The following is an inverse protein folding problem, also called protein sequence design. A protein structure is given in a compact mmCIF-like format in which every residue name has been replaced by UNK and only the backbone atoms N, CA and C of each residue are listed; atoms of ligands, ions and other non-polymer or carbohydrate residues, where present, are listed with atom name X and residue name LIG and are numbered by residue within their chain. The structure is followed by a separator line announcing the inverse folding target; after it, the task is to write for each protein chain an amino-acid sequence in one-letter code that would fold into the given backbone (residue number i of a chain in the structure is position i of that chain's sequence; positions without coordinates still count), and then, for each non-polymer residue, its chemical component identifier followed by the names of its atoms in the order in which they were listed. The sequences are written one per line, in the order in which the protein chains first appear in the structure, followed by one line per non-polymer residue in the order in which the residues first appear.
data_IF_263930062808
#
_entry.id   IF_263930062808
#
_cell.length_a   1.000
_cell.length_b   1.000
_cell.length_c   1.000
_cell.angle_alpha   90.00
_cell.angle_beta   90.00
_cell.angle_gamma   90.00
#
_symmetry.space_group_name_H-M   'P 1'
#
loop_
_entity.id
_entity.type
_entity.pdbx_description
1 polymer ?
#
# COMPACT_ATOMS: atom_id res chain seq x y z
N UNK A 1 -11.77 -3.61 17.74
CA UNK A 1 -12.24 -2.33 18.53
C UNK A 1 -11.32 -1.65 18.67
N UNK A 2 -10.15 -1.92 19.08
CA UNK A 2 -8.98 -0.53 19.47
C UNK A 2 -9.02 0.28 17.85
N UNK A 3 -9.03 -0.17 17.05
CA UNK A 3 -8.27 0.56 15.72
C UNK A 3 -9.49 1.00 15.47
N UNK A 4 -10.39 0.46 15.53
CA UNK A 4 -11.87 1.28 14.73
C UNK A 4 -12.17 2.24 16.03
N UNK A 5 -12.04 2.62 17.38
CA UNK A 5 -12.23 3.36 18.25
C UNK A 5 -11.51 4.16 17.99
N UNK A 6 -10.28 4.26 17.78
CA UNK A 6 -9.19 5.47 17.58
C UNK A 6 -9.42 5.72 16.51
N UNK A 7 -9.98 5.32 15.30
CA UNK A 7 -10.37 6.21 13.79
C UNK A 7 -11.63 6.53 14.49
N UNK A 8 -12.22 6.26 14.62
CA UNK A 8 -13.55 6.78 15.45
C UNK A 8 -13.47 8.18 15.90
N UNK A 9 -12.65 8.11 17.35
CA UNK A 9 -12.28 9.53 17.94
C UNK A 9 -11.69 10.05 17.04
N UNK A 10 -10.78 9.71 16.26
CA UNK A 10 -9.69 10.73 15.54
C UNK A 10 -10.10 11.74 14.41
N UNK A 11 -11.86 11.33 13.97
CA UNK A 11 -12.26 11.25 12.90
C UNK A 11 -13.99 12.14 13.10
N UNK A 12 -14.17 12.07 14.80
CA UNK A 12 -15.43 12.62 14.65
C UNK A 12 -15.06 13.54 16.11
N UNK A 13 -14.01 13.34 17.31
CA UNK A 13 -14.17 13.67 17.85
C UNK A 13 -14.34 13.24 18.99
N UNK A 14 -15.17 12.66 19.43
CA UNK A 14 -16.18 12.31 20.01
C UNK A 14 -15.55 10.60 20.02
N UNK A 15 -16.04 9.94 21.69
CA UNK A 15 -15.29 8.03 22.29
C UNK A 15 -16.53 7.42 21.53
N UNK A 16 -16.53 6.43 21.48
CA UNK A 16 -17.63 5.01 21.00
C UNK A 16 -18.30 5.18 22.20
N UNK A 17 -18.06 5.49 23.30
CA UNK A 17 -18.76 5.00 24.60
C UNK A 17 -19.78 6.48 24.96
N UNK A 18 -19.20 7.44 24.25
CA UNK A 18 -20.51 8.58 24.14
C UNK A 18 -21.47 8.51 23.00
N UNK A 19 -21.43 7.61 22.17
CA UNK A 19 -22.45 7.05 21.14
C UNK A 19 -23.15 6.68 21.51
N UNK A 20 -25.02 7.13 21.15
CA UNK A 20 -26.33 6.38 21.47
C UNK A 20 -26.34 5.10 20.50
N UNK A 21 -25.49 4.46 19.67
CA UNK A 21 -25.23 3.73 18.70
C UNK A 21 -24.55 2.68 19.28
N UNK A 22 -24.72 1.29 19.15
CA UNK A 22 -23.81 0.10 19.53
C UNK A 22 -22.29 0.42 17.95
N UNK A 23 -21.09 0.41 18.93
CA UNK A 23 -20.29 -0.19 17.72
C UNK A 23 -20.26 -1.39 16.43
N UNK A 24 -21.27 -2.52 16.46
CA UNK A 24 -21.45 -3.03 15.61
C UNK A 24 -22.70 -1.72 14.19
N UNK A 25 -24.10 -1.45 15.28
CA UNK A 25 -24.24 -0.58 14.50
C UNK A 25 -23.75 0.79 13.83
N UNK A 26 -22.75 1.07 14.05
CA UNK A 26 -21.66 2.20 13.78
C UNK A 26 -20.81 1.29 12.40
N UNK A 27 -21.00 0.40 12.64
CA UNK A 27 -20.18 -0.84 11.43
C UNK A 27 -20.49 -0.96 10.32
N UNK A 28 -22.19 -1.24 10.38
CA UNK A 28 -22.88 -1.13 9.70
C UNK A 28 -23.46 0.16 9.14
N UNK A 29 -23.87 1.21 9.37
CA UNK A 29 -23.72 2.39 9.40
C UNK A 29 -22.61 2.96 7.88
N UNK A 30 -21.63 2.37 8.70
CA UNK A 30 -20.25 2.87 7.79
C UNK A 30 -19.81 1.85 6.90
N UNK A 31 -21.17 0.84 6.38
CA UNK A 31 -20.74 -0.14 5.33
C UNK A 31 -19.37 -0.68 5.56
N UNK A 32 -18.96 -1.09 6.82
CA UNK A 32 -17.90 -1.94 7.11
C UNK A 32 -18.37 -3.34 7.78
N UNK A 33 -19.82 -3.60 8.04
CA UNK A 33 -20.59 -4.28 8.16
C UNK A 33 -21.56 -4.95 7.80
N UNK A 34 -22.28 -6.25 7.72
CA UNK A 34 -22.94 -6.31 7.09
C UNK A 34 -23.84 -7.01 8.27
N UNK A 35 -24.89 -6.61 8.13
CA UNK A 35 -25.96 -7.32 9.39
C UNK A 35 -26.98 -8.55 8.99
N UNK A 36 -26.96 -9.07 9.13
CA UNK A 36 -28.11 -10.43 8.74
C UNK A 36 -29.34 -10.05 9.01
N UNK A 37 -30.28 -10.18 8.61
CA UNK A 37 -31.89 -9.84 8.50
C UNK A 37 -32.55 -11.48 9.44
N UNK A 38 -31.75 -12.33 9.06
CA UNK A 38 -32.09 -13.96 9.57
C UNK A 38 -31.57 -14.22 11.02
N UNK A 39 -30.62 -13.93 11.52
CA UNK A 39 -29.71 -13.99 12.22
C UNK A 39 -29.04 -12.75 13.05
N UNK A 40 -28.76 -13.18 14.92
CA UNK A 40 -27.82 -12.49 15.57
C UNK A 40 -26.43 -12.05 15.06
N UNK A 41 -26.08 -13.04 13.74
CA UNK A 41 -24.75 -12.79 13.58
C UNK A 41 -24.53 -11.76 12.56
N UNK A 42 -23.33 -10.65 13.17
CA UNK A 42 -23.32 -9.97 11.86
C UNK A 42 -21.69 -10.43 11.64
N UNK A 43 -21.67 -9.97 9.98
CA UNK A 43 -20.27 -10.40 9.28
C UNK A 43 -19.56 -9.24 9.06
N UNK A 44 -18.47 -8.74 9.44
CA UNK A 44 -17.31 -7.74 8.58
C UNK A 44 -17.12 -8.22 7.46
N UNK A 45 -16.99 -7.22 6.67
CA UNK A 45 -17.00 -7.63 5.13
C UNK A 45 -15.24 -6.92 4.93
N UNK A 46 -14.89 -7.46 3.81
CA UNK A 46 -13.40 -6.91 3.85
C UNK A 46 -12.55 -5.59 3.81
N UNK A 47 -13.64 -4.88 3.26
CA UNK A 47 -13.04 -3.39 3.53
C UNK A 47 -13.33 -3.37 5.74
N UNK A 48 -13.85 -3.79 6.25
CA UNK A 48 -14.03 -3.53 7.76
C UNK A 48 -12.89 -4.44 8.35
N UNK A 49 -12.90 -5.88 7.65
CA UNK A 49 -11.79 -6.36 8.39
C UNK A 49 -10.43 -5.78 7.33
N UNK A 50 -9.74 -5.56 6.37
CA UNK A 50 -8.57 -4.91 6.45
C UNK A 50 -8.15 -3.55 6.74
N UNK A 51 -9.19 -2.84 7.40
CA UNK A 51 -9.59 -1.51 8.01
C UNK A 51 -9.09 -1.43 10.00
N UNK A 52 -9.81 -2.53 10.35
CA UNK A 52 -10.01 -3.56 11.70
C UNK A 52 -9.94 -4.22 12.11
N UNK A 53 -9.86 -5.29 11.46
CA UNK A 53 -9.66 -6.47 12.34
C UNK A 53 -7.79 -6.62 12.63
N UNK A 54 -7.92 -7.58 14.13
CA UNK A 54 -6.28 -7.46 14.79
C UNK A 54 -5.69 -8.67 13.60
N UNK A 55 -5.83 -9.40 13.24
CA UNK A 55 -5.39 -9.84 11.88
C UNK A 55 -6.36 -10.72 11.29
N UNK A 56 -6.51 -9.76 9.99
CA UNK A 56 -7.56 -10.22 8.85
C UNK A 56 -7.00 -11.13 8.14
N UNK A 57 -5.30 -11.80 7.86
CA UNK A 57 -4.99 -12.42 7.17
C UNK A 57 -5.92 -13.73 7.76
N UNK A 58 -6.10 -14.16 8.87
CA UNK A 58 -6.87 -15.82 8.78
C UNK A 58 -7.59 -15.58 7.96
N UNK A 59 -8.65 -14.60 7.90
CA UNK A 59 -9.92 -14.72 6.49
C UNK A 59 -9.09 -14.54 5.41
N UNK A 60 -8.62 -14.05 5.04
CA UNK A 60 -7.88 -12.97 4.09
C UNK A 60 -6.00 -13.53 3.96
N UNK A 61 -5.85 -14.89 3.42
CA UNK A 61 -4.33 -14.97 3.55
C UNK A 61 -3.63 -14.31 2.79
N UNK A 62 -4.06 -14.43 2.02
CA UNK A 62 -3.52 -13.69 0.60
C UNK A 62 -3.39 -12.05 0.36
N UNK A 63 -3.83 -11.81 1.25
CA UNK A 63 -4.05 -9.97 1.48
C UNK A 63 -2.82 -9.63 2.21
N UNK A 64 -2.04 -9.79 1.77
CA UNK A 64 -0.42 -9.71 2.49
C UNK A 64 0.21 -8.92 1.39
N UNK A 65 2.01 -8.09 1.92
CA UNK A 65 2.57 -8.36 1.22
C UNK A 65 3.76 -9.06 1.29
N UNK A 66 4.39 -9.56 0.02
CA UNK A 66 5.36 -10.45 0.16
C UNK A 66 6.86 -9.62 -0.05
N UNK A 67 7.88 -9.70 0.56
CA UNK A 67 8.94 -8.51 -0.03
C UNK A 67 10.29 -9.03 -0.06
N UNK A 68 10.89 -9.24 -0.50
CA UNK A 68 12.19 -9.46 -0.86
C UNK A 68 13.66 -8.76 -1.15
N UNK A 69 14.69 -8.29 -0.53
CA UNK A 69 15.45 -7.49 -1.56
C UNK A 69 16.94 -8.66 -1.36
N UNK A 70 17.24 -8.22 -2.38
CA UNK A 70 18.36 -8.94 -3.09
C UNK A 70 19.98 -8.37 -3.47
N UNK A 71 20.76 -9.47 -3.38
CA UNK A 71 21.92 -8.70 -3.60
C UNK A 71 22.13 -8.92 -4.97
N UNK A 72 21.72 -8.91 -6.37
CA UNK A 72 21.85 -8.99 -7.77
C UNK A 72 20.59 -8.78 -7.78
N UNK A 73 20.57 -8.79 -9.30
CA UNK A 73 19.03 -8.06 -10.51
C UNK A 73 18.09 -9.45 -10.58
N UNK A 74 18.85 -10.67 -10.47
CA UNK A 74 18.05 -11.55 -10.31
C UNK A 74 17.42 -11.96 -9.76
N UNK A 75 16.24 -12.47 -9.98
CA UNK A 75 14.60 -13.04 -9.27
C UNK A 75 15.18 -15.05 -8.26
N UNK A 76 15.92 -15.40 -9.26
CA UNK A 76 15.76 -16.80 -9.07
C UNK A 76 17.37 -16.49 -8.14
N UNK A 77 18.11 -15.76 -7.48
CA UNK A 77 18.77 -15.49 -6.95
C UNK A 77 18.49 -16.91 -5.64
N UNK A 78 19.22 -17.61 -4.98
CA UNK A 78 18.75 -18.19 -3.88
C UNK A 78 19.52 -17.31 -2.44
N UNK A 79 19.99 -16.36 -2.90
CA UNK A 79 20.67 -15.73 -0.87
C UNK A 79 19.89 -13.97 -1.35
N UNK A 80 19.53 -13.80 -0.17
CA UNK A 80 18.51 -12.74 -0.18
C UNK A 80 19.37 -11.77 0.58
N UNK A 81 19.00 -10.72 1.07
CA UNK A 81 19.28 -9.28 2.41
C UNK A 81 18.41 -9.43 3.73
N UNK A 82 17.60 -9.30 3.01
CA UNK A 82 16.24 -9.20 3.82
C UNK A 82 14.79 -9.78 3.03
N UNK A 83 13.87 -10.85 3.93
CA UNK A 83 12.71 -10.82 3.05
C UNK A 83 11.85 -11.27 4.26
N UNK A 84 11.01 -10.53 4.22
CA UNK A 84 9.93 -10.57 5.39
C UNK A 84 7.80 -10.77 4.90
N UNK A 85 7.30 -11.89 4.81
CA UNK A 85 5.76 -11.90 5.31
C UNK A 85 5.17 -10.47 5.82
N UNK A 86 4.71 -9.57 5.33
CA UNK A 86 4.02 -8.15 5.45
C UNK A 86 2.59 -8.54 5.68
N UNK A 87 1.86 -8.70 7.12
CA UNK A 87 0.45 -8.99 7.51
C UNK A 87 -0.20 -7.71 8.59
N UNK A 88 -1.08 -7.85 8.77
CA UNK A 88 -1.97 -6.99 9.37
C UNK A 88 -2.60 -6.45 8.55
N UNK A 89 -3.52 -4.71 9.11
CA UNK A 89 -4.24 -4.15 8.89
C UNK A 89 -3.94 -3.15 7.96
N UNK A 90 -4.64 -2.62 6.81
CA UNK A 90 -4.10 -1.59 5.55
C UNK A 90 -3.08 -0.61 6.64
N UNK A 91 -3.25 0.01 7.15
CA UNK A 91 -2.05 1.19 7.91
C UNK A 91 -0.80 0.37 8.46
N UNK A 92 -1.29 -0.95 9.22
CA UNK A 92 0.44 -1.53 9.60
C UNK A 92 1.00 -2.08 8.30
N UNK A 93 0.51 -2.81 7.50
CA UNK A 93 0.81 -3.23 6.27
C UNK A 93 1.91 -1.97 5.48
N UNK A 94 1.40 -0.97 5.45
CA UNK A 94 1.71 0.64 4.55
C UNK A 94 3.25 0.68 5.04
N UNK A 95 3.23 0.66 6.87
CA UNK A 95 3.93 1.32 7.70
C UNK A 95 5.38 0.34 7.65
N UNK A 96 4.75 -1.00 7.33
CA UNK A 96 6.06 -1.79 7.19
C UNK A 96 6.56 -2.42 6.33
N UNK A 97 5.59 -2.31 4.63
CA UNK A 97 6.30 -1.89 3.34
C UNK A 97 7.14 -0.86 3.02
N UNK A 98 6.76 0.67 3.94
CA UNK A 98 7.29 1.68 3.73
C UNK A 98 8.79 1.75 4.37
N UNK A 99 9.05 1.12 5.61
CA UNK A 99 10.33 0.70 6.46
C UNK A 99 10.83 -0.14 5.59
N UNK A 100 10.92 -1.17 5.07
CA UNK A 100 11.08 -2.38 4.42
C UNK A 100 11.59 -1.34 3.49
N UNK A 101 11.51 -0.82 2.67
CA UNK A 101 11.94 -0.16 1.05
C UNK A 101 12.90 1.00 1.94
N UNK A 102 12.99 1.78 3.14
CA UNK A 102 13.66 2.82 3.38
C UNK A 102 14.96 2.10 3.92
N UNK A 103 14.71 0.83 4.85
CA UNK A 103 15.94 0.23 5.33
C UNK A 103 17.01 -0.60 3.97
N UNK A 104 16.33 -0.98 3.17
CA UNK A 104 16.99 -1.90 2.08
C UNK A 104 17.47 -0.92 0.62
N UNK A 105 16.99 0.50 0.98
CA UNK A 105 17.98 1.23 -0.54
C UNK A 105 18.78 1.83 0.80
N UNK A 106 19.92 2.54 -0.14
CA UNK A 106 20.96 3.20 -0.26
C UNK A 106 20.63 4.37 0.07
N UNK A 107 21.75 4.98 1.27
CA UNK A 107 21.38 6.82 1.72
C UNK A 107 22.57 7.30 1.30
N UNK A 108 22.34 8.20 0.69
CA UNK A 108 23.98 8.90 -0.07
C UNK A 108 24.07 10.45 0.76
N UNK A 109 25.34 10.64 0.57
CA UNK A 109 25.94 11.59 1.44
C UNK A 109 25.49 12.92 0.85
N UNK A 110 25.60 12.50 -0.45
CA UNK A 110 25.47 13.96 -1.40
C UNK A 110 26.33 15.36 -0.86
N UNK A 111 27.69 14.84 -1.19
CA UNK A 111 28.74 15.77 -0.69
C UNK A 111 28.49 16.80 0.55
N UNK A 112 27.72 16.30 1.22
CA UNK A 112 27.75 16.89 2.90
C UNK A 112 29.08 16.40 3.33
N UNK A 113 29.29 17.32 4.78
CA UNK A 113 30.30 16.70 5.68
C UNK A 113 29.87 15.28 6.47
N UNK A 114 30.79 14.90 6.70
CA UNK A 114 31.02 13.92 7.61
C UNK A 114 29.79 13.50 8.34
N UNK A 115 29.29 14.16 9.42
CA UNK A 115 28.41 14.01 10.13
C UNK A 115 26.84 14.35 9.96
N UNK A 116 26.81 14.59 8.63
CA UNK A 116 25.42 14.51 8.15
C UNK A 116 24.65 13.24 7.95
N UNK A 117 23.36 12.98 7.95
CA UNK A 117 22.79 11.91 7.78
C UNK A 117 22.43 11.73 6.55
N UNK A 118 22.99 10.67 5.61
CA UNK A 118 22.78 10.59 4.31
C UNK A 118 21.28 10.67 4.15
N UNK A 119 20.94 10.96 2.48
CA UNK A 119 19.77 11.02 2.05
C UNK A 119 19.41 9.93 0.92
N UNK A 120 17.80 9.54 1.00
CA UNK A 120 17.73 8.06 0.55
C UNK A 120 17.83 8.05 -0.64
N UNK A 121 18.55 7.23 -1.24
CA UNK A 121 18.50 7.44 -3.33
C UNK A 121 17.37 7.30 -3.75
N UNK A 122 16.61 7.39 -3.25
CA UNK A 122 15.03 6.99 -3.51
C UNK A 122 14.46 7.88 -2.56
N UNK A 123 13.92 8.96 -2.91
CA UNK A 123 12.82 9.92 -2.04
C UNK A 123 11.64 9.02 -1.32
N UNK A 124 11.66 9.39 0.28
CA UNK A 124 10.31 8.42 0.85
C UNK A 124 9.21 8.89 0.09
N UNK A 125 8.68 9.83 -0.70
CA UNK A 125 7.61 10.48 -1.24
C UNK A 125 6.80 9.35 -2.57
N UNK A 126 8.25 8.37 -2.91
CA UNK A 126 7.85 8.02 -4.40
C UNK A 126 7.25 6.32 -3.41
N UNK A 127 8.13 5.65 -2.64
CA UNK A 127 7.50 4.90 -1.43
C UNK A 127 5.93 4.92 -1.40
N UNK A 128 5.75 6.08 -0.29
CA UNK A 128 4.26 6.97 0.06
C UNK A 128 3.34 6.45 -0.96
N UNK A 129 3.62 6.84 -2.04
CA UNK A 129 2.40 7.20 -3.03
C UNK A 129 2.22 5.59 -3.81
N UNK A 130 3.26 4.97 -4.10
CA UNK A 130 3.13 3.65 -4.74
C UNK A 130 2.92 2.56 -4.43
N UNK A 131 3.61 2.81 -2.91
CA UNK A 131 2.45 1.50 -2.06
C UNK A 131 1.39 1.97 -1.78
N UNK A 132 0.72 3.16 -1.29
CA UNK A 132 -0.58 2.88 -1.14
C UNK A 132 -1.15 3.43 -2.23
N UNK A 133 -1.03 3.45 -3.59
CA UNK A 133 -1.73 2.90 -4.86
C UNK A 133 -1.78 1.39 -4.95
N UNK A 134 -0.95 0.23 -4.61
CA UNK A 134 -0.87 -0.65 -4.95
C UNK A 134 -1.74 -1.21 -3.47
N UNK A 135 -1.97 -1.01 -2.23
CA UNK A 135 -2.82 -1.41 -1.13
C UNK A 135 -4.36 -0.71 -1.67
N UNK A 136 -4.36 0.34 -2.15
CA UNK A 136 -5.84 0.64 -2.27
C UNK A 136 -6.27 0.05 -4.28
N UNK A 137 -5.67 0.56 -4.70
CA UNK A 137 -6.21 0.02 -6.42
C UNK A 137 -5.87 -1.51 -6.46
N UNK A 138 -5.21 -2.67 -5.48
CA UNK A 138 -5.39 -3.80 -6.33
C UNK A 138 -6.73 -4.22 -6.60
N UNK A 139 -6.82 -5.50 -7.45
CA UNK A 139 -7.85 -6.67 -7.15
C UNK A 139 -8.08 -7.09 -6.64
N UNK A 140 -9.13 -6.83 -5.28
CA UNK A 140 -9.37 -7.71 -4.20
C UNK A 140 -9.66 -9.20 -4.79
N UNK A 141 -10.62 -9.05 -6.17
CA UNK A 141 -10.75 -10.72 -6.34
C UNK A 141 -9.88 -11.79 -7.11
N UNK A 142 -8.46 -11.05 -6.87
CA UNK A 142 -7.06 -11.70 -7.55
C UNK A 142 -6.40 -12.42 -6.24
N UNK A 143 -6.38 -13.75 -5.94
CA UNK A 143 -5.63 -14.05 -4.82
C UNK A 143 -4.24 -14.27 -4.74
N UNK A 144 -3.52 -13.26 -4.96
CA UNK A 144 -2.22 -13.34 -5.30
C UNK A 144 -1.81 -11.71 -4.22
N UNK A 145 -0.89 -11.92 -3.14
CA UNK A 145 -0.24 -11.01 -2.66
C UNK A 145 0.36 -9.91 -3.58
N UNK A 146 0.52 -8.60 -2.80
CA UNK A 146 1.50 -8.00 -3.45
C UNK A 146 2.94 -7.92 -3.30
N UNK A 147 3.49 -8.21 -4.36
CA UNK A 147 5.06 -8.30 -4.38
C UNK A 147 5.99 -7.38 -4.62
N UNK A 148 6.78 -6.85 -3.50
CA UNK A 148 7.75 -5.81 -3.27
C UNK A 148 9.20 -6.16 -3.01
N UNK A 149 9.63 -6.04 -3.93
CA UNK A 149 10.69 -6.46 -4.80
C UNK A 149 12.07 -5.18 -4.46
N UNK A 150 13.29 -5.31 -4.31
CA UNK A 150 14.27 -4.48 -3.92
C UNK A 150 15.44 -5.10 -4.60
N UNK A 151 15.75 -4.71 -5.77
CA UNK A 151 16.86 -5.40 -6.27
C UNK A 151 18.19 -4.36 -6.74
N UNK A 152 19.32 -4.88 -6.53
CA UNK A 152 20.16 -3.83 -6.82
C UNK A 152 20.58 -2.88 -7.66
N UNK A 153 19.99 -2.64 -8.81
CA UNK A 153 19.67 -1.90 -9.45
C UNK A 153 18.17 -1.19 -9.85
N UNK A 154 17.11 -1.90 -8.76
CA UNK A 154 15.73 -1.49 -9.20
C UNK A 154 14.96 -1.82 -7.85
N UNK A 155 13.68 -1.07 -7.69
CA UNK A 155 12.62 -1.57 -6.89
C UNK A 155 11.30 -1.54 -7.72
N UNK A 156 10.90 -2.98 -7.43
CA UNK A 156 9.68 -3.24 -8.01
C UNK A 156 8.48 -3.32 -7.26
N UNK A 157 7.17 -2.64 -7.25
CA UNK A 157 5.83 -2.85 -6.58
C UNK A 157 4.97 -3.27 -7.81
N UNK A 158 4.69 -4.39 -7.07
CA UNK A 158 3.62 -6.10 -8.04
C UNK A 158 2.48 -5.78 -7.51
N UNK A 159 1.18 -5.33 -8.07
CA UNK A 159 0.11 -5.34 -7.30
C UNK A 159 -0.78 -6.25 -8.21
N UNK A 160 -1.56 -7.07 -8.21
CA UNK A 160 -2.52 -7.82 -8.40
C UNK A 160 -3.68 -7.66 -9.00
N UNK A 161 -3.99 -7.92 -10.24
CA UNK A 161 -4.96 -6.79 -11.58
C UNK A 161 -4.31 -5.81 -11.78
N UNK A 162 -4.73 -5.66 -13.18
CA UNK A 162 -3.74 -4.74 -14.74
C UNK A 162 -4.78 -3.72 -13.93
N UNK A 163 -4.55 -2.47 -14.77
CA UNK A 163 -5.55 -1.15 -15.31
C UNK A 163 -7.23 -1.64 -14.80
N UNK A 164 -8.15 -1.19 -13.87
CA UNK A 164 -9.67 -1.52 -14.31
C UNK A 164 -10.06 -0.88 -15.44
N UNK A 165 -11.03 -1.10 -16.54
CA UNK A 165 -11.80 -0.79 -17.37
C UNK A 165 -10.76 -0.14 -18.69
N UNK A 166 -11.13 1.35 -19.25
CA UNK A 166 -10.67 1.86 -20.27
C UNK A 166 -9.14 2.44 -19.85
N UNK A 167 -9.05 2.50 -18.96
CA UNK A 167 -7.56 3.35 -17.92
C UNK A 167 -6.16 2.60 -18.37
N UNK A 168 -5.26 3.68 -19.00
CA UNK A 168 -4.36 3.55 -19.15
C UNK A 168 -3.16 4.30 -18.62
N UNK A 169 -1.78 3.71 -19.01
CA UNK A 169 -0.50 4.04 -18.53
C UNK A 169 -0.80 5.90 -18.40
N UNK A 170 -0.92 6.38 -19.92
CA UNK A 170 -1.23 7.65 -19.94
C UNK A 170 -2.10 8.61 -19.05
N UNK A 171 -3.33 7.82 -18.82
CA UNK A 171 -4.25 8.31 -18.54
C UNK A 171 -3.95 8.43 -17.23
N UNK A 172 -3.25 6.91 -15.94
CA UNK A 172 -2.98 7.64 -14.83
C UNK A 172 -1.57 8.33 -14.37
N UNK A 173 -0.64 8.71 -15.95
CA UNK A 173 0.18 9.70 -15.59
C UNK A 173 -0.12 11.07 -15.85
N UNK A 174 -1.65 11.48 -16.25
CA UNK A 174 -2.56 12.73 -16.11
C UNK A 174 -3.33 12.97 -14.90
N UNK A 175 -2.97 11.81 -14.13
CA UNK A 175 -4.19 12.04 -12.60
C UNK A 175 -5.22 11.28 -13.04
N UNK A 176 -5.82 10.48 -13.84
CA UNK A 176 -7.19 9.60 -13.44
C UNK A 176 -7.04 8.82 -12.85
N UNK A 177 -8.07 8.47 -11.76
CA UNK A 177 -7.84 7.24 -11.33
C UNK A 177 -8.98 6.47 -11.23
N UNK A 178 -9.45 5.26 -11.03
CA UNK A 178 -10.67 4.46 -11.24
C UNK A 178 -10.28 3.68 -10.01
N UNK A 179 -11.15 4.01 -9.16
CA UNK A 179 -11.58 3.32 -7.94
C UNK A 179 -12.15 2.05 -7.60
N UNK A 180 -11.37 1.31 -7.24
CA UNK A 180 -12.22 -0.43 -7.27
C UNK A 180 -13.21 -0.72 -6.21
N UNK A 181 -12.30 -0.27 -5.07
CA UNK A 181 -13.54 -0.23 -3.27
C UNK A 181 -13.82 0.90 -3.02
N UNK A 182 -15.26 1.87 -3.36
CA UNK A 182 -14.87 3.24 -3.16
C UNK A 182 -14.96 3.06 -1.51
N UNK A 183 -15.75 2.39 -0.34
CA UNK A 183 -15.76 1.82 0.60
C UNK A 183 -13.67 1.80 1.52
N UNK A 184 -13.51 1.40 0.83
CA UNK A 184 -12.21 1.02 1.45
C UNK A 184 -11.17 2.34 0.85
N UNK A 185 -11.66 2.98 0.14
CA UNK A 185 -10.69 4.20 -0.50
C UNK A 185 -11.07 5.55 0.27
N UNK A 186 -12.47 5.14 0.44
CA UNK A 186 -12.75 6.52 1.58
C UNK A 186 -12.42 6.73 3.01
N UNK A 187 -12.22 5.05 3.75
CA UNK A 187 -11.45 5.23 5.04
C UNK A 187 -10.14 5.23 4.53
N UNK A 188 -9.46 4.43 3.54
CA UNK A 188 -7.41 4.42 3.27
C UNK A 188 -6.89 6.26 3.36
N UNK A 189 -8.10 7.21 2.68
CA UNK A 189 -7.41 8.57 2.73
C UNK A 189 -7.69 9.37 4.37
N UNK A 190 -7.94 8.73 5.20
CA UNK A 190 -7.94 9.35 6.69
C UNK A 190 -7.26 8.39 7.22
N UNK A 191 -6.57 7.17 6.70
CA UNK A 191 -5.57 6.16 7.75
C UNK A 191 -3.94 6.68 6.98
N UNK A 192 -4.08 6.94 5.70
CA UNK A 192 -3.01 6.59 5.30
C UNK A 192 -2.33 8.50 4.51
N UNK A 193 -1.10 8.41 4.20
CA UNK A 193 -0.87 9.64 3.56
C UNK A 193 -1.02 9.70 2.25
N UNK A 194 -2.58 9.47 2.04
CA UNK A 194 -3.31 9.32 0.70
C UNK A 194 -4.43 9.97 0.86
N UNK A 195 -4.66 11.14 -0.43
CA UNK A 195 -5.62 12.05 -0.29
C UNK A 195 -7.02 11.99 -1.45
N UNK A 196 -6.80 10.38 -1.88
CA UNK A 196 -7.98 10.15 -3.37
C UNK A 196 -7.76 11.49 -4.57
N UNK A 197 -6.72 12.13 -4.38
CA UNK A 197 -7.14 13.46 -5.67
C UNK A 197 -6.45 12.18 -7.30
N UNK A 198 -6.08 11.29 -7.46
CA UNK A 198 -5.61 10.70 -8.45
C UNK A 198 -3.78 11.24 -8.53
N UNK A 199 -3.44 12.44 -7.61
CA UNK A 199 -2.09 12.83 -7.80
C UNK A 199 -1.18 12.08 -7.22
N UNK A 200 -1.01 10.60 -6.89
CA UNK A 200 0.33 10.28 -6.04
C UNK A 200 1.14 9.78 -7.14
N UNK A 201 0.39 9.49 -8.59
CA UNK A 201 1.12 9.07 -9.05
C UNK A 201 2.50 10.08 -9.74
N UNK A 202 1.71 10.93 -10.57
CA UNK A 202 2.60 12.39 -10.66
C UNK A 202 3.30 12.98 -9.64
N UNK A 203 2.78 12.85 -8.25
CA UNK A 203 4.04 13.12 -7.07
C UNK A 203 5.29 12.41 -7.00
N UNK A 204 5.32 10.79 -7.04
CA UNK A 204 5.80 9.50 -7.33
C UNK A 204 6.61 10.37 -9.02
N UNK A 205 6.21 10.36 -9.93
CA UNK A 205 7.32 10.69 -10.91
C UNK A 205 8.03 12.47 -10.53
N UNK A 206 6.73 13.35 -10.34
CA UNK A 206 7.79 14.76 -9.87
C UNK A 206 9.01 14.18 -8.71
N UNK A 207 8.70 13.79 -8.33
CA UNK A 207 10.05 13.91 -7.02
C UNK A 207 11.20 12.53 -7.93
N UNK A 208 10.68 11.71 -8.11
CA UNK A 208 11.88 10.15 -9.11
C UNK A 208 11.30 10.03 -10.18
N UNK A 209 11.76 10.72 -11.44
CA UNK A 209 11.34 11.00 -12.98
C UNK A 209 11.87 8.92 -13.51
N UNK A 210 12.46 8.27 -12.82
CA UNK A 210 12.99 7.46 -13.54
C UNK A 210 12.01 5.95 -12.71
N UNK A 211 10.99 6.30 -12.97
CA UNK A 211 9.57 5.09 -12.93
C UNK A 211 9.21 4.78 -13.96
N UNK A 212 9.16 3.18 -13.90
CA UNK A 212 8.46 2.79 -15.14
C UNK A 212 7.02 1.87 -14.79
N UNK A 213 5.91 1.93 -15.20
CA UNK A 213 4.75 1.87 -14.82
C UNK A 213 4.19 0.43 -15.70
N UNK A 214 3.74 -0.38 -15.67
CA UNK A 214 3.72 -1.59 -16.48
C UNK A 214 2.03 -1.83 -16.41
N UNK A 215 1.14 -1.48 -17.06
CA UNK A 215 0.19 -2.55 -17.03
C UNK A 215 -0.02 -4.07 -17.70
N UNK A 216 0.13 -5.50 -17.36
CA UNK A 216 0.60 -6.60 -17.54
C UNK A 216 -0.90 -6.75 -17.49
N UNK A 217 -1.78 -6.94 -19.15
CA UNK A 217 -2.74 -7.16 -18.77
C UNK A 217 -2.52 -9.04 -19.16
N UNK A 218 -1.48 -9.69 -19.52
CA UNK A 218 -1.35 -10.98 -19.74
C UNK A 218 -1.90 -12.24 -18.49
N UNK A 219 -0.59 -11.39 -17.90
CA UNK A 219 -0.53 -11.96 -16.03
C UNK A 219 -1.42 -11.33 -15.17
N UNK A 220 -1.95 -10.46 -15.48
CA UNK A 220 -3.31 -9.92 -14.96
C UNK A 220 -2.64 -9.14 -13.63
N UNK A 221 -1.40 -8.05 -13.85
CA UNK A 221 -0.59 -7.41 -12.81
C UNK A 221 -0.52 -5.73 -13.38
N UNK A 222 -0.24 -5.03 -12.06
CA UNK A 222 0.52 -4.11 -13.02
C UNK A 222 1.49 -3.81 -11.78
N UNK A 223 2.56 -3.18 -12.22
CA UNK A 223 3.98 -3.01 -11.91
C UNK A 223 4.65 -1.51 -11.72
N UNK A 224 4.99 -1.44 -10.99
CA UNK A 224 6.00 0.22 -10.78
C UNK A 224 7.10 -0.03 -10.64
N UNK A 225 8.31 0.10 -11.71
CA UNK A 225 9.27 -0.65 -11.48
C UNK A 225 10.22 1.12 -10.94
N UNK A 226 10.68 1.38 -10.17
CA UNK A 226 12.14 2.63 -9.64
C UNK A 226 13.00 1.93 -9.68
N UNK A 227 14.18 2.34 -11.15
CA UNK A 227 15.22 2.32 -11.09
C UNK A 227 16.39 2.99 -10.47
N UNK A 228 16.77 1.94 -10.01
CA UNK A 228 18.40 2.47 -8.82
C UNK A 228 19.24 3.51 -9.86
N UNK A 229 19.52 4.72 -9.59
CA UNK A 229 20.53 5.35 -9.99
C UNK A 229 21.95 4.42 -9.44
N UNK A 230 22.93 4.08 -10.87
CA UNK A 230 24.21 3.73 -10.48
C UNK A 230 25.09 4.88 -9.99
N UNK A 231 25.60 4.40 -9.39
CA UNK A 231 26.52 5.50 -7.95
C UNK A 231 27.73 4.68 -9.20
N UNK A 232 28.36 5.80 -9.81
CA UNK A 232 29.79 5.76 -10.54
C UNK A 232 30.52 6.48 -9.57
N UNK A 233 31.27 5.38 -8.14
CA UNK A 233 32.56 5.89 -7.73
C UNK A 233 34.01 6.35 -8.70
N UNK A 234 33.86 7.21 -8.89
CA UNK A 234 35.14 8.65 -9.17
C UNK A 234 36.16 8.18 -8.15
#
# INVERSE_FOLDING_TARGET
MVAFSQFFENEHGESLDEQSLTPTQLLENMNLMIASNTSTECQINYAGALLFAKKPQIKLPVFSIKTVAFYGTDINDDQYIDSRDIAGKLSEMFAQALSFCMMNIRYLQNDRGFNSIGEPEIPKIVFEDLIANALIHRDYFVSAPIRLLVFSDRVEIISPGHLPNNLTIENIKMGNSNIRNPILASFASKLLPYRGLGSGILRAYKAYPDIELINDRQNNLFKAVIKRKIIQVS
#
